data_IF_333421280788
#
_entry.id   IF_333421280788
#
_cell.length_a   1.000
_cell.length_b   1.000
_cell.length_c   1.000
_cell.angle_alpha   90.00
_cell.angle_beta   90.00
_cell.angle_gamma   90.00
#
_symmetry.space_group_name_H-M   'P 1'
#
loop_
_entity.id
_entity.type
_entity.pdbx_description
1 polymer ?
#
# COMPACT_ATOMS: atom_id res chain seq x y z
N UNK A 1 5.38 5.22 -23.54
CA UNK A 1 4.53 5.94 -22.09
C UNK A 1 4.54 7.41 -21.86
N UNK A 2 3.50 8.02 -21.43
CA UNK A 2 4.21 9.40 -21.30
C UNK A 2 4.87 9.67 -20.28
N UNK A 3 6.35 10.18 -20.19
CA UNK A 3 7.53 10.43 -19.16
C UNK A 3 7.20 10.58 -17.84
N UNK A 4 6.04 11.45 -17.89
CA UNK A 4 4.82 11.69 -16.61
C UNK A 4 4.21 10.31 -16.18
N UNK A 5 3.48 9.63 -16.76
CA UNK A 5 2.80 8.63 -16.55
C UNK A 5 3.62 7.22 -15.78
N UNK A 6 5.08 7.24 -16.67
CA UNK A 6 6.34 6.38 -16.06
C UNK A 6 6.98 6.86 -14.82
N UNK A 7 7.27 7.74 -14.90
CA UNK A 7 7.56 8.05 -13.46
C UNK A 7 6.31 8.41 -12.27
N UNK A 8 5.07 8.45 -12.59
CA UNK A 8 3.92 8.47 -11.52
C UNK A 8 3.82 6.96 -11.07
N UNK A 9 4.04 6.28 -12.09
CA UNK A 9 4.23 4.77 -11.90
C UNK A 9 5.33 4.21 -11.62
N UNK A 10 6.11 4.50 -11.41
CA UNK A 10 7.52 4.28 -10.56
C UNK A 10 7.29 4.66 -9.18
N UNK A 11 6.76 5.95 -8.79
CA UNK A 11 6.83 6.49 -7.38
C UNK A 11 5.57 5.45 -6.77
N UNK A 12 4.59 5.29 -7.14
CA UNK A 12 3.42 4.14 -6.79
C UNK A 12 4.18 2.93 -6.21
N UNK A 13 4.94 2.17 -7.31
CA UNK A 13 5.94 0.77 -7.15
C UNK A 13 6.44 1.24 -5.65
N UNK A 14 7.21 2.41 -5.80
CA UNK A 14 8.20 2.64 -4.42
C UNK A 14 7.59 2.93 -2.76
N UNK A 15 6.42 3.26 -3.19
CA UNK A 15 5.39 3.47 -2.31
C UNK A 15 4.79 1.93 -1.49
N UNK A 16 4.57 1.43 -2.59
CA UNK A 16 4.22 0.17 -2.55
C UNK A 16 4.96 -0.53 -1.35
N UNK A 17 6.30 -0.68 -2.15
CA UNK A 17 7.56 -1.58 -1.76
C UNK A 17 8.37 -0.81 -0.48
N UNK A 18 7.86 0.35 -0.11
CA UNK A 18 8.32 0.84 1.45
C UNK A 18 7.47 0.33 2.56
N UNK A 19 5.89 0.29 1.63
CA UNK A 19 5.03 0.40 2.96
C UNK A 19 4.93 -1.68 3.30
N UNK A 20 5.31 -2.34 2.07
CA UNK A 20 5.25 -3.58 2.77
C UNK A 20 6.75 -3.66 3.28
N UNK A 21 7.69 -3.45 3.21
CA UNK A 21 8.98 -3.33 3.91
C UNK A 21 8.36 -3.39 5.38
N UNK A 22 8.04 -1.77 5.83
CA UNK A 22 7.56 -1.15 6.61
C UNK A 22 6.20 -2.11 7.58
N UNK A 23 5.69 -3.34 7.15
CA UNK A 23 4.80 -3.81 7.28
C UNK A 23 5.69 -5.06 8.19
N UNK A 24 6.80 -5.82 7.22
CA UNK A 24 7.19 -6.59 7.19
C UNK A 24 8.49 -6.62 9.08
N UNK A 25 8.52 -5.23 8.87
CA UNK A 25 9.83 -4.44 10.11
C UNK A 25 8.43 -4.32 11.09
N UNK A 26 7.39 -3.67 11.31
CA UNK A 26 6.80 -3.66 12.23
C UNK A 26 6.42 -5.52 13.10
N UNK A 27 6.07 -6.37 12.18
CA UNK A 27 5.49 -7.76 12.83
C UNK A 27 6.73 -8.51 12.62
N UNK A 28 7.82 -8.25 12.34
CA UNK A 28 9.15 -9.19 12.92
C UNK A 28 9.78 -8.38 14.08
N UNK A 29 9.92 -7.08 13.94
CA UNK A 29 11.49 -6.30 14.67
C UNK A 29 10.22 -5.59 15.34
N UNK A 30 9.53 -5.16 15.76
CA UNK A 30 8.90 -4.27 16.88
C UNK A 30 7.36 -4.52 16.68
N UNK A 31 7.00 -6.08 17.43
CA UNK A 31 5.89 -6.59 17.77
C UNK A 31 5.45 -5.75 18.60
N UNK A 32 3.64 -5.54 18.67
CA UNK A 32 3.26 -4.44 19.79
C UNK A 32 3.46 -4.99 20.83
N UNK A 33 3.63 -4.46 22.46
CA UNK A 33 4.13 -4.87 23.72
C UNK A 33 2.39 -5.99 23.92
N UNK A 34 1.30 -6.44 23.47
CA UNK A 34 0.60 -7.28 23.31
C UNK A 34 0.79 -8.81 22.85
N UNK A 35 2.02 -8.40 21.67
CA UNK A 35 2.64 -9.74 20.99
C UNK A 35 3.88 -10.38 22.00
N UNK A 36 3.87 -10.19 23.04
CA UNK A 36 4.85 -11.05 23.67
C UNK A 36 3.81 -12.80 24.08
N UNK A 37 4.87 -13.37 25.01
CA UNK A 37 5.07 -14.61 25.50
C UNK A 37 3.41 -15.17 25.41
N UNK A 38 2.17 -14.58 25.49
CA UNK A 38 0.93 -14.69 25.68
C UNK A 38 -0.10 -14.40 24.03
N UNK A 39 0.68 -13.76 23.76
CA UNK A 39 -0.37 -13.31 22.12
C UNK A 39 -1.15 -14.97 21.96
N UNK A 40 -2.50 -15.42 21.98
CA UNK A 40 -2.85 -16.16 21.11
C UNK A 40 -2.61 -16.45 19.21
N UNK A 41 -2.69 -16.86 19.01
CA UNK A 41 -2.68 -16.74 17.62
C UNK A 41 -3.88 -16.21 16.46
N UNK A 42 -4.87 -16.40 17.31
CA UNK A 42 -6.09 -15.55 16.92
C UNK A 42 -6.15 -13.63 17.00
N UNK A 43 -5.01 -13.47 17.92
CA UNK A 43 -4.71 -12.26 18.09
C UNK A 43 -3.72 -11.47 17.21
N UNK A 44 -2.94 -12.26 17.16
CA UNK A 44 -1.68 -11.98 15.66
C UNK A 44 -2.69 -11.79 14.59
N UNK A 45 -3.45 -12.86 14.45
CA UNK A 45 -4.05 -12.72 12.67
C UNK A 45 -4.86 -11.35 13.00
N UNK A 46 -5.79 -11.25 13.79
CA UNK A 46 -6.28 -9.74 13.84
C UNK A 46 -5.64 -8.83 13.69
N UNK A 47 -4.45 -8.40 14.16
CA UNK A 47 -3.75 -7.40 13.89
C UNK A 47 -2.92 -7.65 12.46
N UNK A 48 -2.64 -8.88 11.89
CA UNK A 48 -1.83 -8.53 10.61
C UNK A 48 -3.40 -8.29 9.43
N UNK A 49 -4.42 -8.90 9.90
CA UNK A 49 -5.72 -8.44 8.86
C UNK A 49 -5.88 -6.98 8.98
N UNK A 50 -6.17 -6.04 10.23
CA UNK A 50 -6.32 -4.96 10.08
C UNK A 50 -5.34 -3.90 9.79
N UNK A 51 -3.89 -4.22 9.24
CA UNK A 51 -2.85 -4.02 8.57
C UNK A 51 -2.67 -3.93 6.97
N UNK A 52 -3.13 -5.44 7.29
CA UNK A 52 -3.38 -5.81 5.35
C UNK A 52 -4.73 -5.33 4.81
N UNK A 53 -5.61 -5.02 5.44
CA UNK A 53 -6.98 -4.23 5.42
C UNK A 53 -6.58 -2.79 5.12
N UNK A 54 -5.43 -2.36 6.18
CA UNK A 54 -5.63 -0.61 5.84
C UNK A 54 -4.74 -0.73 4.46
N UNK A 55 -3.41 -1.01 4.35
CA UNK A 55 -2.69 -1.16 3.00
C UNK A 55 -3.41 -1.36 1.81
N UNK A 56 -4.47 -2.61 2.32
CA UNK A 56 -5.49 -2.59 0.79
C UNK A 56 -6.06 -1.28 0.26
N UNK A 57 -7.14 -0.26 1.29
CA UNK A 57 -7.06 0.47 1.46
C UNK A 57 -6.55 1.30 1.07
N UNK A 58 -5.10 1.78 1.35
CA UNK A 58 -4.10 2.69 1.07
C UNK A 58 -4.02 2.16 -0.72
N UNK A 59 -3.35 1.17 -1.12
CA UNK A 59 -3.35 1.03 -2.42
C UNK A 59 -4.65 1.08 -3.41
N UNK A 60 -5.60 0.53 -2.90
CA UNK A 60 -7.17 1.13 -3.78
C UNK A 60 -7.24 2.20 -4.17
N UNK A 61 -6.91 3.41 -3.16
CA UNK A 61 -7.35 4.65 -3.12
C UNK A 61 -6.43 5.39 -4.75
N UNK A 62 -5.21 4.56 -4.28
CA UNK A 62 -4.03 5.02 -5.15
C UNK A 62 -4.08 4.89 -6.63
N UNK A 63 -4.64 3.25 -6.83
CA UNK A 63 -4.91 2.99 -7.92
C UNK A 63 -6.33 4.06 -8.43
N UNK A 64 -7.03 4.24 -8.00
CA UNK A 64 -8.35 5.13 -8.42
C UNK A 64 -8.16 6.25 -9.00
N UNK A 65 -6.49 7.13 -7.98
CA UNK A 65 -6.04 8.14 -8.55
C UNK A 65 -5.13 8.30 -9.92
N UNK A 66 -4.26 6.77 -9.82
CA UNK A 66 -3.83 6.49 -11.20
C UNK A 66 -4.97 6.50 -12.68
N UNK A 67 -5.94 5.95 -12.43
CA UNK A 67 -6.62 5.75 -12.90
C UNK A 67 -7.51 7.01 -13.73
N UNK A 68 -7.69 7.61 -12.96
CA UNK A 68 -8.22 9.09 -12.99
C UNK A 68 -7.21 10.01 -13.73
N UNK A 69 -6.00 9.89 -13.60
CA UNK A 69 -4.64 10.48 -14.13
C UNK A 69 -4.43 9.98 -15.60
N UNK A 70 -4.35 8.70 -15.47
CA UNK A 70 -4.62 7.97 -16.98
C UNK A 70 -5.88 8.94 -18.07
N UNK A 71 -6.84 8.71 -17.22
CA UNK A 71 -8.05 9.22 -17.98
C UNK A 71 -8.25 10.73 -18.22
N UNK A 72 -7.83 11.30 -17.67
CA UNK A 72 -7.78 13.01 -17.79
C UNK A 72 -6.34 13.12 -18.73
N UNK A 73 -4.93 12.57 -18.97
CA UNK A 73 -4.24 13.01 -19.72
C UNK A 73 -5.18 12.15 -21.39
N UNK A 74 -5.92 11.26 -21.11
CA UNK A 74 -6.31 10.72 -22.63
C UNK A 74 -7.14 11.37 -23.33
N UNK A 75 -7.77 12.07 -22.38
CA UNK A 75 -8.77 13.23 -23.02
C UNK A 75 -8.74 14.38 -23.50
N UNK A 76 -6.86 14.75 -22.74
CA UNK A 76 -6.20 16.04 -23.27
C UNK A 76 -5.51 15.28 -24.42
N UNK A 77 -5.30 14.20 -25.25
CA UNK A 77 -4.63 13.85 -26.23
C UNK A 77 -5.55 14.05 -27.80
N UNK A 78 -6.72 13.18 -27.14
CA UNK A 78 -8.03 13.30 -27.91
C UNK A 78 -8.71 14.58 -28.69
N UNK A 79 -8.17 15.90 -27.97
CA UNK A 79 -8.37 17.12 -28.35
C UNK A 79 -7.64 17.68 -28.47
#
# INVERSE_FOLDING_TARGET
MNKFLETILIIFLMIIGISFILFVFRMIWLPPSSMGMMMGRTMMVHHMNLWLRGTFFIFLIFVILFVIAWFIEKNKRDK
#
